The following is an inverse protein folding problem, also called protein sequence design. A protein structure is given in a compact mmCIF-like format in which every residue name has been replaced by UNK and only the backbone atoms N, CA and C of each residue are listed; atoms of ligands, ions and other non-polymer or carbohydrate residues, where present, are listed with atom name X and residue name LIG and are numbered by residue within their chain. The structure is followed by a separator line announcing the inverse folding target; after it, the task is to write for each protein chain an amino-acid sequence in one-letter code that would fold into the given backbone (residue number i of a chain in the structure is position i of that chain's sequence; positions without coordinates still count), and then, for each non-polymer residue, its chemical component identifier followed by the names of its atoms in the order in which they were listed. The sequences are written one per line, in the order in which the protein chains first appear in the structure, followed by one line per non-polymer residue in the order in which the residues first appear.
data_IF_742014821329
#
_entry.id   IF_742014821329
#
_cell.length_a   1.000
_cell.length_b   1.000
_cell.length_c   1.000
_cell.angle_alpha   90.00
_cell.angle_beta   90.00
_cell.angle_gamma   90.00
#
_symmetry.space_group_name_H-M   'P 1'
#
loop_
_entity.id
_entity.type
_entity.pdbx_description
1 polymer ?
#
# COMPACT_ATOMS: atom_id res chain seq x y z
N UNK A 1 15.14 -18.07 -4.26
CA UNK A 1 15.07 -18.10 -5.80
C UNK A 1 14.50 -16.50 -6.06
N UNK A 2 14.81 -16.09 -6.98
CA UNK A 2 13.98 -14.92 -7.20
C UNK A 2 12.84 -15.24 -7.94
N UNK A 3 11.68 -14.90 -7.84
CA UNK A 3 10.45 -15.15 -8.41
C UNK A 3 10.01 -13.94 -9.47
N UNK A 4 9.45 -14.20 -10.05
CA UNK A 4 8.97 -13.37 -11.05
C UNK A 4 7.48 -13.72 -11.28
N UNK A 5 6.80 -13.16 -11.15
CA UNK A 5 5.04 -12.98 -11.86
C UNK A 5 4.68 -11.67 -12.76
N UNK A 6 4.39 -12.39 -13.84
CA UNK A 6 3.71 -11.71 -14.88
C UNK A 6 2.04 -11.44 -14.61
N UNK A 7 1.38 -10.07 -14.91
CA UNK A 7 -0.27 -10.03 -14.79
C UNK A 7 -0.02 -9.08 -16.13
N UNK A 8 -1.47 -9.13 -16.98
CA UNK A 8 -2.19 -8.62 -18.23
C UNK A 8 -3.24 -7.87 -17.27
N UNK A 9 -3.24 -6.34 -17.17
CA UNK A 9 -4.05 -5.53 -16.89
C UNK A 9 -4.39 -4.60 -17.83
N UNK A 10 -5.92 -4.76 -18.53
CA UNK A 10 -5.89 -4.39 -20.38
C UNK A 10 -4.92 -4.52 -20.73
N UNK A 11 -4.41 -3.83 -22.42
CA UNK A 11 -3.00 -3.47 -22.79
C UNK A 11 -1.85 -3.59 -21.80
N UNK A 12 -1.83 -3.56 -20.63
CA UNK A 12 -0.27 -3.76 -19.70
C UNK A 12 0.50 -4.83 -19.03
N UNK A 13 1.44 -5.34 -19.35
CA UNK A 13 1.93 -6.17 -18.85
C UNK A 13 2.78 -5.89 -17.88
N UNK A 14 2.44 -6.12 -16.84
CA UNK A 14 2.72 -5.91 -14.91
C UNK A 14 3.86 -6.95 -14.34
N UNK A 15 4.46 -6.31 -13.75
CA UNK A 15 5.22 -7.35 -12.79
C UNK A 15 5.23 -7.36 -11.61
N UNK A 16 5.86 -8.27 -10.97
CA UNK A 16 6.31 -8.58 -9.63
C UNK A 16 7.19 -9.21 -9.13
N UNK A 17 8.45 -9.04 -8.70
CA UNK A 17 9.76 -9.88 -8.66
C UNK A 17 10.42 -9.31 -6.99
N UNK A 18 10.49 -10.60 -6.50
CA UNK A 18 11.13 -10.56 -5.02
C UNK A 18 11.93 -11.58 -5.16
N UNK A 19 12.64 -11.69 -3.97
CA UNK A 19 13.73 -12.93 -3.17
C UNK A 19 12.33 -14.06 -2.22
N UNK A 20 12.41 -15.11 -2.68
CA UNK A 20 11.72 -16.36 -1.95
C UNK A 20 12.12 -16.25 -0.23
N UNK A 21 10.85 -16.41 0.57
CA UNK A 21 11.51 -16.32 2.13
C UNK A 21 12.26 -17.37 1.93
N UNK A 22 13.72 -17.41 2.65
CA UNK A 22 14.46 -18.65 3.06
C UNK A 22 13.76 -18.72 4.27
N UNK A 23 13.53 -20.09 4.53
CA UNK A 23 12.97 -21.01 5.49
C UNK A 23 13.98 -20.89 6.94
N UNK A 24 14.86 -20.12 7.20
CA UNK A 24 15.64 -19.92 8.26
C UNK A 24 14.61 -19.04 9.45
N UNK A 25 14.09 -19.76 10.31
CA UNK A 25 13.84 -19.49 11.53
C UNK A 25 14.31 -18.31 12.35
N UNK A 26 13.96 -17.01 12.52
CA UNK A 26 14.29 -16.14 12.85
C UNK A 26 14.17 -16.00 14.45
N UNK A 27 14.61 -16.03 15.10
CA UNK A 27 15.12 -16.23 16.49
C UNK A 27 13.92 -15.16 17.00
N UNK A 28 12.95 -15.27 17.41
CA UNK A 28 12.38 -14.29 18.51
C UNK A 28 12.51 -14.02 19.80
N UNK A 29 13.13 -12.53 19.60
CA UNK A 29 14.07 -12.16 21.06
C UNK A 29 12.47 -11.52 21.65
N UNK A 30 11.99 -12.49 22.48
CA UNK A 30 11.06 -11.66 23.73
C UNK A 30 12.27 -11.36 25.12
N UNK A 31 11.90 -10.03 24.24
CA UNK A 31 11.74 -9.14 25.34
C UNK A 31 10.63 -8.60 26.13
N UNK A 32 10.34 -8.17 27.37
CA UNK A 32 9.12 -7.98 27.87
C UNK A 32 8.82 -6.43 27.41
N UNK A 33 7.36 -6.48 26.92
CA UNK A 33 6.92 -5.60 26.45
C UNK A 33 6.48 -4.24 27.62
N UNK A 34 7.80 -2.95 27.25
CA UNK A 34 6.87 -2.27 28.13
C UNK A 34 6.11 -1.44 27.45
N UNK A 35 4.59 -1.08 27.71
CA UNK A 35 3.76 -0.77 27.62
C UNK A 35 3.95 1.01 27.59
N UNK A 36 4.13 1.77 26.53
CA UNK A 36 4.23 2.76 26.38
C UNK A 36 3.33 3.35 26.72
N UNK A 37 3.00 5.09 26.96
CA UNK A 37 1.40 5.63 27.33
C UNK A 37 0.69 6.04 26.22
N UNK A 38 1.33 6.01 24.95
CA UNK A 38 0.45 6.02 23.58
C UNK A 38 0.24 4.45 22.94
N UNK A 39 0.13 3.49 23.58
CA UNK A 39 -0.31 2.49 23.35
C UNK A 39 -1.62 2.90 22.90
N UNK A 40 -2.27 2.00 21.97
CA UNK A 40 -3.62 2.14 21.55
C UNK A 40 -4.17 0.65 22.27
N UNK A 41 -5.43 1.25 23.11
CA UNK A 41 -6.41 0.47 23.75
C UNK A 41 -7.81 0.50 22.95
N UNK A 42 -7.80 -0.58 22.42
CA UNK A 42 -8.75 -0.66 21.60
C UNK A 42 -9.32 -2.02 21.34
N UNK A 43 -10.75 -2.25 21.51
CA UNK A 43 -11.70 -3.48 21.28
C UNK A 43 -11.77 -3.20 19.76
N UNK A 44 -11.64 -3.68 18.95
CA UNK A 44 -12.74 -4.35 17.49
C UNK A 44 -13.88 -5.14 18.50
N UNK A 45 -15.28 -4.55 18.31
CA UNK A 45 -16.43 -5.26 18.81
C UNK A 45 -17.29 -5.61 17.27
N UNK A 46 -16.48 -5.39 16.08
CA UNK A 46 -17.27 -5.61 15.08
C UNK A 46 -16.49 -5.15 13.74
N UNK A 47 -16.15 -6.21 13.01
CA UNK A 47 -15.57 -5.73 11.01
C UNK A 47 -15.99 -6.47 10.48
N UNK A 48 -16.65 -6.17 9.46
CA UNK A 48 -17.65 -7.42 8.75
C UNK A 48 -17.34 -6.75 7.44
N UNK A 49 -17.83 -7.68 6.09
CA UNK A 49 -18.11 -6.88 4.78
C UNK A 49 -19.59 -7.34 4.96
N UNK A 50 -20.33 -6.65 3.49
CA UNK A 50 -21.34 -6.34 3.78
C UNK A 50 -21.58 -8.16 2.67
N UNK A 51 -20.92 -7.88 2.00
CA UNK A 51 -20.27 -8.98 0.76
C UNK A 51 -18.68 -9.24 0.92
N UNK A 52 -18.64 -11.01 0.89
CA UNK A 52 -16.89 -10.99 0.21
C UNK A 52 -16.98 -11.51 -1.03
N UNK A 53 -17.89 -11.32 -1.74
CA UNK A 53 -17.80 -11.71 -3.15
C UNK A 53 -18.54 -9.82 -4.19
N UNK A 54 -17.59 -9.56 -5.19
CA UNK A 54 -17.64 -8.68 -5.78
C UNK A 54 -17.11 -8.79 -7.19
N UNK A 55 -18.69 -7.85 -8.52
CA UNK A 55 -18.01 -7.99 -9.56
C UNK A 55 -16.99 -6.56 -9.93
N UNK A 56 -16.11 -7.01 -11.03
CA UNK A 56 -15.11 -5.92 -11.25
C UNK A 56 -15.87 -4.66 -11.19
N UNK A 57 -15.43 -3.25 -10.97
CA UNK A 57 -15.79 -2.10 -11.11
C UNK A 57 -16.90 -1.93 -9.39
N UNK A 58 -17.66 -2.58 -8.63
CA UNK A 58 -18.37 -2.75 -7.89
C UNK A 58 -17.15 -2.50 -6.42
N UNK A 59 -18.22 -1.76 -5.50
CA UNK A 59 -17.58 -1.54 -4.28
C UNK A 59 -17.50 -2.41 -3.06
N UNK A 60 -16.82 -2.86 -2.16
CA UNK A 60 -16.82 -3.23 -1.22
C UNK A 60 -17.99 -2.31 -0.32
N UNK A 61 -18.52 -2.94 1.03
CA UNK A 61 -19.14 -1.81 2.37
C UNK A 61 -18.63 -2.74 3.27
N UNK A 62 -17.36 -1.98 3.81
CA UNK A 62 -16.94 -2.17 4.75
C UNK A 62 -17.71 -1.17 6.47
N UNK A 63 -17.81 -2.41 7.30
CA UNK A 63 -18.46 -2.09 8.39
C UNK A 63 -17.89 -2.19 9.76
N UNK A 64 -17.57 -1.22 10.35
CA UNK A 64 -16.81 -1.45 11.91
C UNK A 64 -17.43 -0.66 12.97
N UNK A 65 -17.21 -1.45 14.03
CA UNK A 65 -17.42 -0.80 15.52
C UNK A 65 -16.38 -1.00 16.50
N UNK A 66 -15.78 -0.11 17.10
CA UNK A 66 -14.60 -0.09 17.70
C UNK A 66 -14.87 0.53 19.27
N UNK A 67 -14.39 0.08 20.18
CA UNK A 67 -14.37 0.88 21.07
C UNK A 67 -12.67 1.32 21.41
N UNK A 68 -12.25 2.41 22.44
CA UNK A 68 -11.59 2.40 22.62
C UNK A 68 -10.53 4.00 22.89
N UNK A 69 -9.28 3.95 23.02
CA UNK A 69 -8.57 5.19 23.14
C UNK A 69 -7.22 5.31 22.88
N UNK A 70 -6.58 6.71 22.34
CA UNK A 70 -5.45 6.20 21.99
C UNK A 70 -5.14 5.74 20.43
N UNK A 71 -6.25 6.34 19.71
CA UNK A 71 -5.88 5.91 18.66
C UNK A 71 -5.40 7.08 17.42
N UNK A 72 -4.50 6.98 16.83
CA UNK A 72 -3.66 8.27 16.18
C UNK A 72 -4.61 8.20 14.74
N UNK A 73 -4.77 7.29 14.16
CA UNK A 73 -5.00 7.27 12.59
C UNK A 73 -5.75 6.06 12.58
N UNK A 74 -6.86 5.84 11.37
CA UNK A 74 -7.14 5.06 10.95
C UNK A 74 -6.96 4.93 9.21
N UNK A 75 -6.94 3.65 8.65
CA UNK A 75 -6.70 3.07 7.35
C UNK A 75 -7.72 2.10 6.83
N UNK A 76 -7.83 2.41 5.81
CA UNK A 76 -8.17 0.87 4.85
C UNK A 76 -6.93 0.82 3.98
N UNK A 77 -6.84 -0.57 3.43
CA UNK A 77 -5.96 -0.70 2.53
C UNK A 77 -6.59 -2.35 1.91
N UNK A 78 -5.97 -2.40 0.99
CA UNK A 78 -6.50 -3.78 -0.25
C UNK A 78 -5.03 -4.56 -0.75
N UNK A 79 -4.98 -5.23 -0.50
CA UNK A 79 -3.76 -6.80 -0.94
C UNK A 79 -4.91 -7.62 -1.90
N UNK A 80 -3.47 -7.85 -2.71
CA UNK A 80 -4.18 -9.11 -3.71
C UNK A 80 -3.44 -10.19 -3.80
N UNK A 81 -4.37 -11.33 -3.99
CA UNK A 81 -3.56 -12.33 -3.82
C UNK A 81 -2.22 -12.68 -4.83
N UNK A 82 -1.60 -13.48 -4.58
CA UNK A 82 -1.00 -14.23 -5.68
C UNK A 82 -1.72 -15.22 -6.07
N UNK A 83 -1.21 -16.07 -7.50
CA UNK A 83 -2.70 -17.17 -7.94
C UNK A 83 -2.06 -18.37 -7.92
N UNK A 84 -0.45 -18.64 -7.41
CA UNK A 84 -0.14 -19.84 -7.34
C UNK A 84 0.22 -19.95 -5.92
N UNK A 85 0.75 -19.32 -5.54
CA UNK A 85 1.44 -18.87 -3.73
C UNK A 85 0.32 -18.16 -3.10
N UNK A 86 0.48 -18.26 -1.55
CA UNK A 86 0.45 -17.92 -0.54
C UNK A 86 0.13 -16.60 0.00
N UNK A 87 1.13 -16.02 -1.16
CA UNK A 87 1.76 -14.57 -1.46
C UNK A 87 0.45 -13.10 -1.54
N UNK A 88 0.61 -12.41 -0.31
CA UNK A 88 -0.49 -11.01 -0.63
C UNK A 88 0.26 -9.62 -0.99
N UNK A 89 0.04 -9.22 -2.44
CA UNK A 89 0.97 -8.21 -2.57
C UNK A 89 0.41 -6.92 -2.78
N UNK A 90 1.26 -5.66 -1.88
CA UNK A 90 0.06 -4.46 -2.00
C UNK A 90 1.19 -3.20 -1.02
N UNK A 91 0.19 -2.70 -0.29
CA UNK A 91 -1.42 -2.55 -0.23
C UNK A 91 -1.54 -2.00 -1.80
N UNK A 92 -1.95 -2.51 -2.61
CA UNK A 92 -2.61 -1.91 -3.92
C UNK A 92 -3.62 -0.66 -3.75
N UNK A 93 -4.20 -0.20 -2.69
CA UNK A 93 -4.51 0.95 -2.53
C UNK A 93 -4.66 0.96 -0.70
N UNK A 94 -4.05 2.35 -0.55
CA UNK A 94 -4.49 2.69 1.28
C UNK A 94 -5.18 3.93 1.09
N UNK A 95 -5.84 4.16 2.03
CA UNK A 95 -6.62 5.52 2.42
C UNK A 95 -6.83 5.69 3.83
N UNK A 96 -6.47 7.02 3.87
CA UNK A 96 -6.77 7.60 5.31
C UNK A 96 -7.92 7.36 5.70
N UNK A 97 -9.29 6.81 7.29
CA UNK A 97 -10.29 7.29 7.69
C UNK A 97 -10.39 8.47 7.73
N UNK A 98 -11.69 8.73 7.51
CA UNK A 98 -12.05 10.64 7.69
C UNK A 98 -12.66 10.54 9.31
N UNK A 99 -12.86 11.54 10.14
CA UNK A 99 -13.20 11.87 11.44
C UNK A 99 -14.35 12.31 10.96
N UNK A 100 -15.25 12.78 11.60
CA UNK A 100 -15.83 13.57 11.89
C UNK A 100 -15.80 15.13 12.15
N UNK A 101 -14.51 14.94 13.14
CA UNK A 101 -13.84 16.03 14.03
C UNK A 101 -12.42 15.90 13.40
N UNK A 102 -11.92 17.22 13.12
CA UNK A 102 -10.69 17.16 13.12
C UNK A 102 -10.20 18.58 13.61
N UNK A 103 -8.79 18.23 14.01
CA UNK A 103 -7.88 19.05 14.78
C UNK A 103 -6.77 19.49 14.05
N UNK A 104 -6.89 20.91 14.13
CA UNK A 104 -5.06 21.27 13.30
C UNK A 104 -4.04 21.57 14.04
N UNK A 105 -3.09 21.07 14.12
CA UNK A 105 -1.38 20.98 14.97
C UNK A 105 -0.55 21.51 13.87
N UNK A 106 0.16 22.46 14.40
CA UNK A 106 1.71 23.24 13.92
C UNK A 106 0.76 23.03 12.07
N UNK A 107 0.02 23.28 11.75
CA UNK A 107 -0.29 23.25 10.61
C UNK A 107 -0.46 21.37 9.53
N UNK A 108 -0.68 20.67 10.24
CA UNK A 108 -1.37 19.52 9.74
C UNK A 108 -2.48 19.25 11.22
N UNK A 109 -3.14 18.25 10.20
CA UNK A 109 -4.75 18.05 10.44
C UNK A 109 -4.56 16.79 10.40
N UNK A 110 -5.42 16.62 12.12
CA UNK A 110 -5.25 14.91 12.40
C UNK A 110 -6.91 14.98 12.94
N UNK A 111 -7.24 13.85 12.77
CA UNK A 111 -8.20 13.16 12.82
C UNK A 111 -8.51 12.90 14.68
N UNK A 112 -10.29 13.11 15.24
CA UNK A 112 -10.23 13.19 16.26
C UNK A 112 -11.49 12.33 16.55
N UNK A 113 -11.02 11.40 17.40
CA UNK A 113 -12.19 10.22 17.34
C UNK A 113 -12.53 9.96 18.50
N UNK A 114 -13.94 9.44 18.78
CA UNK A 114 -14.62 9.41 19.97
C UNK A 114 -14.19 8.10 20.56
N UNK A 115 -14.66 8.14 21.88
CA UNK A 115 -14.45 6.60 22.62
C UNK A 115 -15.31 5.20 21.66
N UNK A 116 -16.21 5.32 21.14
CA UNK A 116 -16.80 4.75 20.45
C UNK A 116 -17.12 5.40 18.88
N UNK A 117 -16.27 4.10 17.68
CA UNK A 117 -15.84 4.81 16.44
C UNK A 117 -17.17 3.78 15.79
N UNK A 118 -18.03 4.37 15.30
CA UNK A 118 -18.53 3.82 13.85
C UNK A 118 -18.15 4.11 12.53
N UNK A 119 -17.84 2.77 11.70
CA UNK A 119 -17.71 3.27 10.70
C UNK A 119 -18.44 2.40 9.77
N UNK A 120 -18.80 2.74 8.27
CA UNK A 120 -19.38 2.64 7.15
C UNK A 120 -18.72 3.15 6.10
N UNK A 121 -17.75 2.15 5.46
CA UNK A 121 -17.27 2.90 4.06
C UNK A 121 -17.21 1.92 3.09
N UNK A 122 -17.36 2.87 1.89
CA UNK A 122 -17.69 2.10 0.58
C UNK A 122 -15.79 2.14 0.04
N UNK A 123 -15.86 1.40 -0.91
CA UNK A 123 -14.52 1.20 -1.44
C UNK A 123 -13.86 0.75 -2.30
N UNK A 124 -13.85 0.79 -3.48
CA UNK A 124 -13.54 0.75 -4.99
C UNK A 124 -12.27 0.31 -4.98
N UNK A 125 -12.14 -1.09 -5.48
CA UNK A 125 -10.89 -1.83 -5.59
C UNK A 125 -10.36 -1.72 -7.29
N UNK A 126 -9.07 -0.45 -7.15
CA UNK A 126 -8.11 -0.54 -8.42
C UNK A 126 -7.23 -0.82 -8.34
N UNK A 127 -6.08 -1.04 -9.61
CA UNK A 127 -4.67 -1.45 -9.76
C UNK A 127 -4.50 0.29 -10.17
N UNK A 128 -3.62 0.70 -9.95
CA UNK A 128 -2.78 1.81 -10.20
C UNK A 128 -1.65 1.68 -10.65
N UNK A 129 -1.44 1.59 -11.98
CA UNK A 129 -0.47 2.08 -12.96
C UNK A 129 0.50 2.96 -13.17
N UNK A 130 1.72 2.99 -12.78
CA UNK A 130 2.42 3.37 -13.26
C UNK A 130 3.00 3.61 -14.88
N UNK A 131 3.11 4.95 -15.85
CA UNK A 131 4.00 4.45 -17.05
C UNK A 131 4.71 5.38 -17.67
N UNK A 132 5.25 5.17 -18.38
CA UNK A 132 6.72 5.81 -18.79
C UNK A 132 6.38 6.20 -20.84
N UNK A 133 4.80 6.19 -20.65
CA UNK A 133 4.05 5.92 -22.11
C UNK A 133 4.63 4.35 -23.23
N UNK A 134 5.64 4.10 -23.35
CA UNK A 134 6.22 2.46 -23.13
C UNK A 134 5.52 1.33 -22.33
N UNK A 135 6.00 1.78 -21.09
CA UNK A 135 6.29 0.71 -20.34
C UNK A 135 5.56 0.55 -18.91
N UNK A 136 4.99 -0.19 -18.74
CA UNK A 136 4.22 -0.26 -16.93
C UNK A 136 4.61 -0.78 -16.11
N UNK A 137 4.24 -0.17 -14.86
CA UNK A 137 4.49 -0.92 -13.74
C UNK A 137 3.29 -0.79 -12.41
N UNK A 138 3.18 -1.94 -11.24
CA UNK A 138 2.52 -1.33 -10.72
C UNK A 138 2.81 -0.32 -9.66
N UNK A 139 2.04 0.77 -9.46
CA UNK A 139 2.50 1.89 -8.39
C UNK A 139 1.77 1.31 -6.82
N UNK A 140 2.38 0.64 -5.51
CA UNK A 140 2.12 0.84 -4.54
C UNK A 140 1.99 1.48 -3.93
N UNK A 141 0.68 2.95 -4.59
CA UNK A 141 0.50 3.76 -3.64
C UNK A 141 0.51 3.96 -2.66
N UNK A 142 0.85 5.05 -1.56
CA UNK A 142 0.23 5.57 -0.30
C UNK A 142 -0.18 7.20 -0.28
N UNK A 143 -1.06 6.97 0.50
CA UNK A 143 -1.70 8.41 0.83
C UNK A 143 -0.66 9.67 1.31
N UNK A 144 -0.65 10.81 1.29
CA UNK A 144 0.40 11.70 1.97
C UNK A 144 -0.07 11.81 3.93
N UNK A 145 -0.22 12.67 4.01
CA UNK A 145 -0.39 12.89 5.52
C UNK A 145 -2.07 12.89 5.46
N UNK A 146 -2.51 13.03 6.56
CA UNK A 146 -3.69 13.05 7.05
C UNK A 146 -4.25 14.28 6.57
N UNK A 147 -5.79 14.50 5.60
CA UNK A 147 -6.17 15.66 4.91
C UNK A 147 -5.62 15.92 3.62
N UNK A 148 -4.11 15.54 3.58
CA UNK A 148 -3.95 15.90 2.07
C UNK A 148 -4.04 15.06 1.14
N UNK A 149 -4.13 15.82 0.07
CA UNK A 149 -4.84 15.27 -1.06
C UNK A 149 -3.18 14.79 -2.04
N UNK A 150 -3.56 13.78 -2.58
CA UNK A 150 -2.35 12.94 -3.52
C UNK A 150 -1.51 11.95 -3.07
N UNK A 151 -0.99 11.08 -3.33
CA UNK A 151 -0.36 10.16 -3.13
C UNK A 151 1.57 10.39 -3.37
N UNK A 152 1.97 9.08 -2.94
CA UNK A 152 3.44 9.00 -2.79
C UNK A 152 3.90 7.65 -3.31
N UNK A 153 4.99 7.29 -4.02
CA UNK A 153 5.50 6.13 -4.30
C UNK A 153 6.38 5.73 -4.52
N UNK A 154 6.88 4.82 -3.25
CA UNK A 154 8.19 4.52 -3.12
C UNK A 154 9.13 3.40 -4.13
N UNK A 155 10.38 3.87 -4.69
CA UNK A 155 10.90 3.03 -5.04
C UNK A 155 12.22 2.97 -5.55
N UNK A 156 12.67 2.18 -6.45
CA UNK A 156 14.40 2.29 -6.99
C UNK A 156 14.27 3.14 -7.48
N UNK A 157 15.76 4.21 -7.77
CA UNK A 157 16.21 4.73 -8.51
C UNK A 157 17.47 4.42 -9.32
N UNK A 158 17.55 4.49 -10.44
CA UNK A 158 19.11 4.15 -11.31
C UNK A 158 19.28 4.97 -12.43
N UNK A 159 20.15 6.40 -12.21
CA UNK A 159 20.43 7.32 -12.89
C UNK A 159 21.43 6.47 -14.25
N UNK A 160 21.27 6.59 -15.52
CA UNK A 160 21.47 6.17 -16.63
C UNK A 160 22.84 5.48 -16.57
N UNK A 161 23.78 6.13 -16.05
CA UNK A 161 25.47 6.18 -15.98
C UNK A 161 25.86 5.53 -14.99
N UNK A 162 24.82 5.64 -13.63
CA UNK A 162 25.88 5.47 -12.39
C UNK A 162 25.73 3.87 -12.18
N UNK A 163 25.05 3.19 -12.78
CA UNK A 163 24.98 1.63 -12.31
C UNK A 163 24.26 1.49 -10.62
N UNK A 164 24.04 2.12 -10.25
CA UNK A 164 23.80 2.25 -8.84
C UNK A 164 22.30 2.75 -8.45
N UNK A 165 21.72 1.59 -7.86
CA UNK A 165 20.41 1.97 -7.31
C UNK A 165 19.98 2.64 -5.82
N UNK A 166 19.27 3.62 -5.81
CA UNK A 166 19.08 4.55 -4.73
C UNK A 166 17.80 4.49 -4.25
N UNK A 167 17.26 4.39 -2.78
CA UNK A 167 15.88 4.78 -2.96
C UNK A 167 15.66 6.46 -3.25
N UNK A 168 13.93 6.14 -3.51
CA UNK A 168 13.63 7.24 -4.22
C UNK A 168 12.23 7.53 -3.63
N UNK A 169 11.51 8.32 -3.40
CA UNK A 169 10.30 8.88 -3.27
C UNK A 169 9.22 9.76 -4.63
N UNK A 170 8.74 9.83 -5.02
CA UNK A 170 8.10 10.35 -5.86
C UNK A 170 6.67 10.44 -5.44
N UNK A 171 5.80 11.76 -5.33
CA UNK A 171 4.40 12.17 -4.69
C UNK A 171 3.88 12.78 -6.13
N UNK A 172 2.61 12.39 -6.57
CA UNK A 172 1.47 12.75 -7.17
C UNK A 172 0.43 13.44 -7.06
N UNK A 173 -0.39 14.39 -7.22
CA UNK A 173 -1.55 15.03 -7.44
C UNK A 173 -2.37 13.75 -7.21
N UNK A 174 -4.02 14.22 -7.47
CA UNK A 174 -5.05 12.80 -7.63
C UNK A 174 -4.73 13.34 -9.28
N UNK A 175 -4.76 13.59 -10.06
CA UNK A 175 -4.61 14.16 -11.93
C UNK A 175 -3.32 12.86 -12.13
N UNK A 176 -2.89 11.80 -11.93
CA UNK A 176 -1.97 11.74 -12.10
C UNK A 176 -0.12 12.61 -12.46
N UNK A 177 -0.06 14.07 -12.07
CA UNK A 177 0.61 14.43 -12.33
C UNK A 177 1.85 14.84 -10.85
N UNK A 178 3.17 14.49 -11.45
CA UNK A 178 4.07 14.39 -10.34
C UNK A 178 4.43 16.18 -9.66
N UNK A 179 4.59 15.98 -8.83
CA UNK A 179 4.29 17.16 -7.59
C UNK A 179 5.82 17.17 -6.69
N UNK A 180 6.35 16.41 -6.56
CA UNK A 180 7.25 16.22 -5.40
C UNK A 180 8.46 14.61 -6.32
N UNK A 181 9.53 15.20 -6.35
CA UNK A 181 10.83 13.96 -5.95
C UNK A 181 11.83 14.03 -5.89
N UNK A 182 12.07 13.06 -4.91
CA UNK A 182 13.59 12.74 -3.79
C UNK A 182 14.00 11.78 -3.81
N UNK A 183 15.68 11.63 -3.84
CA UNK A 183 16.06 10.74 -3.32
C UNK A 183 16.31 10.64 -1.81
N UNK A 184 16.44 9.33 -1.38
CA UNK A 184 16.37 8.74 0.61
C UNK A 184 17.94 8.39 0.14
N UNK A 185 19.24 8.70 0.55
CA UNK A 185 20.50 8.64 1.00
C UNK A 185 20.34 8.15 2.19
N UNK A 186 21.19 6.71 2.63
CA UNK A 186 21.38 6.40 4.21
C UNK A 186 23.08 7.25 4.38
N UNK A 187 23.12 7.71 5.50
CA UNK A 187 24.56 8.07 5.38
C UNK A 187 24.83 8.12 7.53
N UNK A 188 25.73 7.34 7.60
CA UNK A 188 25.74 6.91 9.27
C UNK A 188 24.99 6.52 9.99
N UNK A 189 23.87 6.07 8.92
CA UNK A 189 22.81 5.53 9.71
C UNK A 189 21.57 6.29 9.68
N UNK A 190 21.64 7.27 9.08
CA UNK A 190 20.32 8.33 9.40
C UNK A 190 19.93 8.39 7.76
N UNK A 191 18.96 8.68 7.71
CA UNK A 191 17.84 8.74 6.20
C UNK A 191 18.23 10.13 5.82
N UNK A 192 18.32 10.56 4.82
CA UNK A 192 18.13 11.81 4.84
C UNK A 192 17.80 11.97 3.04
N UNK A 193 16.89 12.59 2.61
CA UNK A 193 15.99 13.47 1.64
C UNK A 193 16.09 14.28 0.94
N UNK A 194 16.86 14.38 -0.47
CA UNK A 194 17.35 15.57 -1.46
C UNK A 194 16.26 15.67 -2.88
N UNK A 195 16.23 16.58 -3.16
CA UNK A 195 15.78 17.15 -4.46
C UNK A 195 16.61 15.89 -5.96
N UNK A 196 15.38 15.61 -6.52
CA UNK A 196 16.01 14.21 -7.15
C UNK A 196 15.83 14.66 -8.61
N UNK A 197 16.97 15.70 -9.74
CA UNK A 197 16.87 15.83 -11.12
C UNK A 197 16.64 14.34 -11.91
N UNK A 198 15.46 14.39 -12.42
CA UNK A 198 15.48 12.65 -13.14
C UNK A 198 15.64 13.13 -14.77
N UNK A 199 16.64 12.82 -15.34
CA UNK A 199 16.55 12.92 -16.91
C UNK A 199 16.42 11.86 -17.90
N UNK A 200 16.27 11.83 -18.64
CA UNK A 200 16.27 10.90 -19.87
C UNK A 200 17.19 9.77 -19.82
N UNK A 201 16.71 8.76 -19.86
CA UNK A 201 17.21 7.40 -19.74
C UNK A 201 17.45 7.06 -17.86
N UNK A 202 17.08 7.87 -17.49
CA UNK A 202 17.05 7.52 -15.82
C UNK A 202 15.75 6.26 -15.61
N UNK A 203 16.49 5.26 -14.26
CA UNK A 203 14.87 4.30 -14.47
C UNK A 203 14.80 4.40 -12.91
N UNK A 204 13.14 4.08 -12.87
CA UNK A 204 12.76 3.67 -11.78
C UNK A 204 11.68 2.65 -11.64
N UNK A 205 12.23 2.09 -10.28
CA UNK A 205 11.24 0.46 -9.51
C UNK A 205 10.80 0.55 -8.73
N UNK A 206 9.15 0.81 -8.65
CA UNK A 206 8.35 0.99 -7.79
C UNK A 206 8.65 -0.43 -7.09
N UNK A 207 8.74 -0.05 -5.44
CA UNK A 207 8.85 -1.46 -4.48
C UNK A 207 7.14 -1.77 -4.04
N UNK A 208 7.23 -2.76 -3.96
CA UNK A 208 5.86 -3.67 -3.08
C UNK A 208 6.41 -4.35 -1.95
N UNK A 209 5.30 -4.17 -1.00
CA UNK A 209 5.21 -5.57 0.02
C UNK A 209 4.78 -6.49 -0.12
N UNK A 210 5.20 -7.77 0.21
CA UNK A 210 4.82 -8.85 -0.20
C UNK A 210 4.30 -9.13 1.64
N UNK A 211 3.38 -9.64 1.52
CA UNK A 211 3.06 -10.42 3.06
C UNK A 211 2.78 -11.96 2.77
N UNK A 212 3.83 -12.70 3.80
CA UNK A 212 3.95 -14.51 3.62
C UNK A 212 3.88 -14.74 5.41
N UNK A 213 3.78 -15.93 5.01
CA UNK A 213 3.20 -17.24 5.93
C UNK A 213 2.05 -16.64 6.70
N UNK A 214 0.51 -15.63 5.59
CA UNK A 214 -0.42 -15.19 6.17
C UNK A 214 -1.25 -16.09 6.82
N UNK A 215 -1.64 -15.78 8.21
CA UNK A 215 -2.31 -16.13 9.49
C UNK A 215 -3.77 -15.14 9.72
N UNK A 216 -4.84 -15.37 9.28
CA UNK A 216 -6.03 -14.76 9.91
C UNK A 216 -6.20 -14.84 11.17
N UNK A 217 -5.61 -15.57 12.13
CA UNK A 217 -5.98 -16.15 13.42
C UNK A 217 -4.58 -15.00 14.23
N UNK A 218 -3.22 -15.31 13.54
CA UNK A 218 -2.44 -14.45 14.46
C UNK A 218 -1.67 -13.28 13.50
N UNK A 219 -2.23 -12.28 13.33
CA UNK A 219 -1.28 -11.13 12.87
C UNK A 219 0.10 -10.68 12.81
N UNK A 220 0.41 -11.27 13.62
CA UNK A 220 2.02 -11.37 12.95
C UNK A 220 2.23 -12.01 11.56
N UNK A 221 2.72 -10.75 10.81
CA UNK A 221 2.37 -11.40 9.46
C UNK A 221 4.17 -10.90 9.03
N UNK A 222 4.78 -11.65 8.19
CA UNK A 222 5.97 -11.88 8.11
C UNK A 222 5.83 -11.19 6.61
N UNK A 223 6.83 -9.87 6.24
CA UNK A 223 6.58 -9.21 4.75
C UNK A 223 8.35 -9.28 4.34
N UNK A 224 8.19 -9.48 3.05
CA UNK A 224 9.12 -9.30 2.68
C UNK A 224 8.93 -7.87 1.66
N UNK A 225 10.23 -7.57 1.12
CA UNK A 225 10.09 -6.37 0.21
C UNK A 225 10.19 -7.21 -1.64
N UNK A 226 9.61 -6.65 -2.39
CA UNK A 226 9.57 -6.72 -3.50
C UNK A 226 10.01 -5.54 -4.35
N UNK A 227 10.22 -5.45 -5.85
CA UNK A 227 9.78 -4.76 -6.86
C UNK A 227 8.73 -5.19 -7.72
N UNK A 228 8.56 -3.84 -8.48
CA UNK A 228 7.45 -3.93 -9.67
C UNK A 228 8.35 -4.05 -11.39
N UNK A 229 7.50 -3.70 -12.20
CA UNK A 229 8.39 -3.34 -13.30
C UNK A 229 9.16 -2.06 -13.56
N UNK A 230 10.35 -2.29 -14.39
CA UNK A 230 10.89 -1.14 -15.09
C UNK A 230 10.62 -0.01 -15.67
N UNK A 231 10.30 1.49 -15.13
CA UNK A 231 10.21 2.44 -16.32
C UNK A 231 11.66 3.04 -16.02
N UNK A 232 11.42 4.03 -17.23
CA UNK A 232 12.45 4.05 -17.82
C UNK A 232 12.13 5.89 -18.31
N UNK A 233 12.41 7.10 -17.74
CA UNK A 233 12.01 8.30 -17.86
C UNK A 233 12.67 8.60 -19.41
N UNK A 234 11.70 8.50 -20.51
CA UNK A 234 11.60 8.72 -21.62
C UNK A 234 11.46 10.45 -22.00
N UNK A 235 10.40 11.05 -22.78
CA UNK A 235 10.19 12.24 -23.22
C UNK A 235 9.36 13.16 -22.13
N UNK A 236 8.13 12.25 -21.77
CA UNK A 236 7.27 12.27 -21.17
C UNK A 236 7.93 11.70 -19.37
N UNK A 237 6.75 13.08 -18.63
CA UNK A 237 6.93 12.70 -17.21
C UNK A 237 6.40 11.30 -16.85
N UNK A 238 6.56 10.51 -15.54
CA UNK A 238 5.83 9.26 -15.06
C UNK A 238 4.71 9.65 -14.94
N UNK A 239 3.79 9.65 -15.07
CA UNK A 239 2.27 9.77 -14.64
C UNK A 239 1.34 8.21 -14.15
N UNK A 240 0.83 8.61 -14.07
CA UNK A 240 -0.22 7.32 -13.34
C UNK A 240 -1.67 7.47 -13.77
N UNK A 241 -2.56 6.04 -14.05
CA UNK A 241 -3.54 5.63 -14.18
C UNK A 241 -4.26 4.75 -13.53
N UNK A 242 -5.53 5.05 -13.24
CA UNK A 242 -6.22 3.76 -12.33
C UNK A 242 -6.91 2.49 -14.21
N UNK A 243 -6.60 1.31 -13.52
CA UNK A 243 -7.11 0.23 -14.29
C UNK A 243 -8.18 -0.68 -13.13
N UNK A 244 -8.75 -1.66 -14.06
CA UNK A 244 -9.86 -2.09 -13.17
C UNK A 244 -9.28 -3.36 -12.69
N UNK A 245 -9.67 -3.46 -11.35
CA UNK A 245 -8.88 -4.22 -10.33
C UNK A 245 -9.11 -5.92 -10.98
N UNK A 246 -8.16 -7.01 -10.53
CA UNK A 246 -7.98 -7.89 -11.46
C UNK A 246 -8.79 -8.87 -10.65
N UNK A 247 -9.67 -10.23 -11.24
CA UNK A 247 -10.22 -10.78 -10.89
C UNK A 247 -9.50 -11.96 -9.96
N UNK A 248 -9.77 -11.87 -9.00
CA UNK A 248 -8.96 -12.99 -8.23
C UNK A 248 -9.53 -13.02 -6.59
N UNK A 249 -8.56 -13.65 -5.60
CA UNK A 249 -9.01 -13.15 -3.87
C UNK A 249 -8.00 -12.11 -3.64
N UNK A 250 -8.45 -11.55 -2.65
CA UNK A 250 -7.95 -10.07 -1.36
C UNK A 250 -7.97 -9.98 -0.76
N UNK A 251 -7.19 -9.36 0.15
CA UNK A 251 -7.55 -8.69 1.49
C UNK A 251 -7.95 -7.17 1.63
N UNK A 252 -8.80 -6.51 2.56
CA UNK A 252 -9.31 -5.76 2.71
C UNK A 252 -8.39 -5.77 4.19
N UNK A 253 -7.85 -4.75 4.55
CA UNK A 253 -7.76 -4.11 6.04
C UNK A 253 -8.11 -3.28 6.71
N UNK A 254 -8.20 -3.10 7.82
CA UNK A 254 -8.50 -1.97 8.82
C UNK A 254 -7.20 -1.99 9.48
N UNK A 255 -6.65 -0.54 9.56
CA UNK A 255 -5.37 -0.45 10.33
C UNK A 255 -5.53 0.58 11.42
N UNK A 256 -5.27 0.08 12.74
CA UNK A 256 -5.06 1.34 13.80
C UNK A 256 -3.84 1.76 14.06
N UNK A 257 -3.45 2.99 13.59
CA UNK A 257 -2.39 3.45 13.94
C UNK A 257 -2.51 4.21 15.43
N UNK A 258 -1.88 4.11 16.14
CA UNK A 258 -1.86 4.64 17.71
C UNK A 258 -1.05 5.67 17.78
N UNK A 259 -0.92 6.73 19.31
CA UNK A 259 -0.04 8.04 19.31
C UNK A 259 1.44 7.55 19.38
N UNK A 260 2.07 6.67 19.43
CA UNK A 260 3.49 6.22 19.37
C UNK A 260 3.82 5.81 17.78
N UNK A 261 2.83 5.47 16.67
CA UNK A 261 2.69 4.81 15.09
C UNK A 261 3.10 3.42 15.36
N UNK A 262 2.75 2.96 16.54
CA UNK A 262 2.43 1.16 15.94
C UNK A 262 1.06 0.81 15.28
N UNK A 263 1.06 -0.08 14.07
CA UNK A 263 0.43 -0.14 13.23
C UNK A 263 -0.27 -1.60 14.05
N UNK A 264 -1.85 -1.55 14.00
CA UNK A 264 -2.31 -2.92 13.96
C UNK A 264 -3.44 -3.29 12.77
N UNK A 265 -2.92 -4.17 12.31
CA UNK A 265 -3.93 -4.67 11.04
C UNK A 265 -4.87 -5.54 11.54
N UNK A 266 -5.94 -5.57 10.82
CA UNK A 266 -7.14 -6.36 10.56
C UNK A 266 -7.84 -7.08 9.04
N UNK A 267 -7.50 -8.06 8.96
CA UNK A 267 -8.25 -7.91 7.42
C UNK A 267 -8.67 -8.86 7.47
N UNK A 268 -10.00 -9.05 5.84
CA UNK A 268 -11.24 -9.74 5.84
C UNK A 268 -10.68 -9.99 4.61
N UNK A 269 -10.80 -11.49 4.70
CA UNK A 269 -10.48 -11.66 3.20
C UNK A 269 -12.27 -11.32 2.25
N UNK A 270 -12.03 -11.08 0.73
CA UNK A 270 -13.06 -10.88 -0.05
C UNK A 270 -12.43 -11.51 -1.73
N UNK A 271 -13.15 -11.89 -2.78
CA UNK A 271 -12.73 -11.80 -4.06
C UNK A 271 -13.28 -11.08 -5.38
N UNK A 272 -12.89 -10.98 -6.12
CA UNK A 272 -13.77 -9.82 -7.82
C UNK A 272 -13.72 -11.15 -8.34
N UNK A 273 -14.72 -11.44 -9.10
CA UNK A 273 -15.11 -12.35 -10.01
C UNK A 273 -14.61 -11.92 -11.08
N UNK A 274 -14.24 -13.06 -12.28
CA UNK A 274 -14.14 -12.59 -13.73
C UNK A 274 -15.49 -12.17 -14.39
N UNK A 275 -15.35 -11.64 -15.52
CA UNK A 275 -15.85 -10.80 -16.65
C UNK A 275 -16.54 -11.85 -16.84
N UNK A 276 -17.71 -12.26 -16.85
CA UNK A 276 -18.20 -13.15 -17.74
C UNK A 276 -18.70 -12.45 -18.90
N UNK A 277 -17.49 -12.83 -20.06
CA UNK A 277 -17.90 -12.67 -21.31
C UNK A 277 -19.26 -13.58 -21.62
N UNK A 278 -20.08 -12.63 -21.79
CA UNK A 278 -21.44 -13.20 -22.19
C UNK A 278 -21.01 -13.72 -23.43
N UNK A 279 -20.95 -14.88 -24.14
CA UNK A 279 -20.94 -15.25 -25.69
C UNK A 279 -22.00 -15.28 -26.04
N UNK A 280 -22.44 -14.71 -26.45
CA UNK A 280 -23.78 -14.51 -27.74
C UNK A 280 -23.87 -15.07 -28.59
#
# INVERSE_FOLDING_TARGET
MELVRTYIVNDWELKIAFNEPNNASVPSKSGQTLVAPGAAKYQINTLQLAADKISPGESLKLSAQISGENIAFLFTEIYFKDQEYDYYYGPLMQEHVRSAVEKEITGLVHPVWDSEINLSLEISPVIRVLTDGLNAAFAFMHPLEYAQEGCQLEGLFTKKDSGNANRARFKFDLDGEMIDKQIILEKRGRLMTHDLPIKSGDMFIPTVKVLTDFNLSNPKMHSLRGISGTLTKLEDPFHWVDEAALAGDYLIGLVIEDYNGDQYHHYLPFSIEANEVLTL
#
